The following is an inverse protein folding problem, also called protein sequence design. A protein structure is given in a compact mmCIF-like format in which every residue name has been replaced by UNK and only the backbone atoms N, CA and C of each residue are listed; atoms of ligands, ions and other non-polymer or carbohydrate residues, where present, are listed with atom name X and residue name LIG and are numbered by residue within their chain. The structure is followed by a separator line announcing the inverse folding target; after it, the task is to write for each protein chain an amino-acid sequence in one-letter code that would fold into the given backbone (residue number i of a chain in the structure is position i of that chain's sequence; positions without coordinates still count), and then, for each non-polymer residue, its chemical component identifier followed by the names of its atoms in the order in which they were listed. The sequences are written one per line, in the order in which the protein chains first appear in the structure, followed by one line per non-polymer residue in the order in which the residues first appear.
data_IF_807638955547
#
_entry.id   IF_807638955547
#
_cell.length_a   1.000
_cell.length_b   1.000
_cell.length_c   1.000
_cell.angle_alpha   90.00
_cell.angle_beta   90.00
_cell.angle_gamma   90.00
#
_symmetry.space_group_name_H-M   'P 1'
#
loop_
_entity.id
_entity.type
_entity.pdbx_description
1 polymer ?
#
# COMPACT_ATOMS: atom_id res chain seq x y z
N UNK A 1 -5.51 -0.06 -3.33
CA UNK A 1 -5.03 -1.32 -2.76
C UNK A 1 -5.82 -1.64 -1.49
N UNK A 2 -6.09 -0.61 -0.70
CA UNK A 2 -6.87 -0.78 0.53
C UNK A 2 -6.07 -1.39 1.66
N UNK A 3 -5.17 -2.30 1.33
CA UNK A 3 -4.34 -2.99 2.32
C UNK A 3 -3.52 -2.01 3.16
N UNK A 4 -3.37 -2.35 4.42
CA UNK A 4 -2.61 -1.54 5.36
C UNK A 4 -1.17 -2.04 5.47
N UNK A 5 -0.21 -1.19 5.16
CA UNK A 5 1.18 -1.56 5.25
C UNK A 5 1.70 -1.29 6.66
N UNK A 6 1.09 -1.98 7.62
CA UNK A 6 1.47 -1.83 9.03
C UNK A 6 2.97 -2.04 9.21
N UNK A 7 3.50 -3.08 8.56
CA UNK A 7 4.91 -3.36 8.65
C UNK A 7 5.70 -2.72 7.52
N UNK A 8 5.17 -1.64 6.95
CA UNK A 8 5.83 -0.94 5.87
C UNK A 8 5.74 -1.65 4.53
N UNK A 9 5.68 -2.97 4.55
CA UNK A 9 5.60 -3.76 3.34
C UNK A 9 4.16 -3.97 2.90
N UNK A 10 3.95 -4.07 1.60
CA UNK A 10 2.63 -4.29 1.03
C UNK A 10 2.56 -5.69 0.41
N UNK A 11 1.38 -6.26 0.38
CA UNK A 11 1.17 -7.60 -0.17
C UNK A 11 0.87 -7.52 -1.67
N UNK A 12 0.43 -6.37 -2.13
CA UNK A 12 0.09 -6.18 -3.52
C UNK A 12 1.22 -5.45 -4.26
N UNK A 13 1.74 -6.06 -5.34
CA UNK A 13 2.81 -5.48 -6.14
C UNK A 13 2.35 -4.20 -6.83
N UNK A 14 3.20 -3.17 -6.80
CA UNK A 14 2.85 -1.91 -7.40
C UNK A 14 2.34 -0.92 -6.39
N UNK A 15 1.89 -1.43 -5.25
CA UNK A 15 1.39 -0.56 -4.19
C UNK A 15 2.53 -0.12 -3.29
N UNK A 16 2.64 1.19 -3.13
CA UNK A 16 3.68 1.78 -2.30
C UNK A 16 3.09 2.06 -0.92
N UNK A 17 3.87 1.83 0.12
CA UNK A 17 3.38 2.05 1.47
C UNK A 17 3.19 3.53 1.76
N UNK A 18 1.99 3.86 2.15
CA UNK A 18 1.62 5.22 2.52
C UNK A 18 0.92 5.10 3.86
N UNK A 19 1.68 4.60 4.84
CA UNK A 19 1.22 4.33 6.20
C UNK A 19 0.06 5.22 6.62
N UNK A 20 -1.05 4.60 7.06
CA UNK A 20 -1.19 3.15 7.17
C UNK A 20 -1.93 2.50 5.99
N UNK A 21 -1.70 2.98 4.78
CA UNK A 21 -2.38 2.40 3.62
C UNK A 21 -1.49 2.35 2.38
N UNK A 22 -1.53 1.23 1.68
CA UNK A 22 -0.74 1.08 0.46
C UNK A 22 -1.44 1.72 -0.72
N UNK A 23 -0.68 2.43 -1.52
CA UNK A 23 -1.21 3.12 -2.68
C UNK A 23 -0.42 2.75 -3.94
N UNK A 24 -1.10 2.25 -4.95
CA UNK A 24 -0.42 1.90 -6.18
C UNK A 24 -0.49 3.09 -7.13
N UNK A 25 0.67 3.52 -7.60
CA UNK A 25 0.74 4.68 -8.50
C UNK A 25 0.15 5.92 -7.81
N UNK A 26 0.20 5.91 -6.48
CA UNK A 26 -0.35 7.01 -5.70
C UNK A 26 -1.85 6.88 -5.47
N UNK A 27 -2.43 5.78 -5.93
CA UNK A 27 -3.86 5.55 -5.76
C UNK A 27 -4.12 4.54 -4.64
N UNK A 28 -4.89 4.97 -3.62
CA UNK A 28 -5.23 4.12 -2.48
C UNK A 28 -6.31 3.10 -2.81
N UNK A 29 -6.14 2.43 -3.93
CA UNK A 29 -7.09 1.43 -4.38
C UNK A 29 -6.74 0.06 -3.81
#
# INVERSE_FOLDING_TARGET
CGETCFGGTCNTPGCSCTWPICTRDGLPV
#
